data_IF_043776314467
#
_entry.id   IF_043776314467
#
_cell.length_a   1.000
_cell.length_b   1.000
_cell.length_c   1.000
_cell.angle_alpha   90.00
_cell.angle_beta   90.00
_cell.angle_gamma   90.00
#
_symmetry.space_group_name_H-M   'P 1'
#
loop_
_entity.id
_entity.type
_entity.pdbx_description
1 polymer ?
#
# COMPACT_ATOMS: atom_id res chain seq x y z
N UNK A 1 12.28 -19.40 96.66
CA UNK A 1 13.17 -19.58 95.09
C UNK A 1 14.38 -19.76 95.55
N UNK A 2 15.37 -20.04 94.92
CA UNK A 2 16.78 -20.06 95.05
C UNK A 2 17.17 -18.77 94.38
N UNK A 3 17.90 -17.97 94.13
CA UNK A 3 18.49 -16.66 93.89
C UNK A 3 19.00 -17.09 92.16
N UNK A 4 19.67 -18.65 91.92
CA UNK A 4 19.79 -19.06 90.74
C UNK A 4 18.32 -19.20 90.14
N UNK A 5 17.40 -20.08 90.24
CA UNK A 5 16.45 -20.32 89.58
C UNK A 5 15.34 -19.03 89.20
N UNK A 6 15.33 -18.08 90.14
CA UNK A 6 14.78 -16.42 89.79
C UNK A 6 15.57 -15.85 88.58
N UNK A 7 16.91 -16.12 88.47
CA UNK A 7 18.07 -15.80 87.49
C UNK A 7 17.31 -16.57 86.19
N UNK A 8 17.48 -17.43 86.33
CA UNK A 8 17.67 -18.12 84.82
C UNK A 8 16.28 -17.77 84.64
N UNK A 9 15.05 -18.07 85.23
CA UNK A 9 13.43 -17.53 84.79
C UNK A 9 13.29 -16.27 84.28
N UNK A 10 14.38 -15.08 84.48
CA UNK A 10 14.36 -13.91 84.33
C UNK A 10 14.90 -13.90 82.67
N UNK A 11 15.87 -14.57 82.58
CA UNK A 11 16.29 -14.79 80.94
C UNK A 11 15.79 -15.34 80.35
N UNK A 12 15.26 -16.72 80.66
CA UNK A 12 14.27 -17.51 79.69
C UNK A 12 12.88 -16.85 79.51
N UNK A 13 12.49 -16.06 80.58
CA UNK A 13 11.37 -14.77 80.00
C UNK A 13 11.67 -13.64 79.46
N UNK A 14 12.38 -13.18 79.47
CA UNK A 14 13.40 -12.02 78.36
C UNK A 14 13.23 -12.44 77.03
N UNK A 15 14.14 -13.86 76.75
CA UNK A 15 14.31 -14.40 75.66
C UNK A 15 13.27 -15.11 74.96
N UNK A 16 12.36 -15.31 75.76
CA UNK A 16 10.95 -15.95 75.00
C UNK A 16 9.90 -14.14 74.69
N UNK A 17 9.66 -13.49 75.43
CA UNK A 17 9.10 -12.21 75.10
C UNK A 17 9.80 -11.70 74.08
N UNK A 18 10.97 -11.24 73.76
CA UNK A 18 11.94 -11.14 72.77
C UNK A 18 11.47 -11.54 71.36
N UNK A 19 11.64 -12.97 71.47
CA UNK A 19 11.12 -13.61 70.26
C UNK A 19 9.86 -14.18 69.59
N UNK A 20 9.33 -13.53 71.02
CA UNK A 20 7.59 -13.99 70.55
C UNK A 20 7.04 -12.29 70.00
N UNK A 21 7.79 -11.46 70.34
CA UNK A 21 7.51 -9.75 70.01
C UNK A 21 8.04 -9.52 68.42
N UNK A 22 9.23 -10.35 68.43
CA UNK A 22 9.55 -9.80 67.18
C UNK A 22 8.66 -10.66 66.07
N UNK A 23 8.77 -12.39 66.50
CA UNK A 23 7.99 -12.97 65.19
C UNK A 23 6.85 -11.98 65.23
N UNK A 24 5.73 -12.06 66.17
CA UNK A 24 4.57 -11.33 65.87
C UNK A 24 4.82 -9.92 65.13
N UNK A 25 5.50 -8.92 65.37
CA UNK A 25 6.13 -8.13 64.81
C UNK A 25 6.37 -7.76 63.38
N UNK A 26 7.09 -9.45 62.85
CA UNK A 26 7.02 -9.90 61.52
C UNK A 26 5.71 -10.28 60.80
N UNK A 27 5.02 -11.28 61.27
CA UNK A 27 3.75 -11.34 60.92
C UNK A 27 2.95 -10.55 60.80
N UNK A 28 2.74 -8.96 61.34
CA UNK A 28 2.13 -7.88 61.39
C UNK A 28 2.18 -6.98 60.09
N UNK A 29 3.59 -7.23 59.27
CA UNK A 29 3.82 -6.78 58.06
C UNK A 29 3.16 -7.20 57.15
N UNK A 30 3.00 -8.23 57.22
CA UNK A 30 2.14 -8.82 55.89
C UNK A 30 0.44 -9.20 56.56
N UNK A 31 -0.19 -9.42 57.45
CA UNK A 31 -1.46 -10.18 58.43
C UNK A 31 -1.71 -9.01 59.28
N UNK A 32 -2.95 -8.20 59.92
CA UNK A 32 -4.29 -8.89 58.71
C UNK A 32 -4.08 -7.89 57.29
N UNK A 33 -4.84 -8.44 56.48
CA UNK A 33 -4.85 -7.68 55.43
C UNK A 33 -6.08 -6.76 54.95
N UNK A 34 -7.08 -7.26 56.09
CA UNK A 34 -8.05 -5.88 56.22
C UNK A 34 -7.80 -5.17 57.38
N UNK A 35 -8.25 -3.76 57.43
CA UNK A 35 -8.27 -3.08 58.61
C UNK A 35 -9.55 -3.66 59.73
N UNK A 36 -8.69 -3.64 61.47
CA UNK A 36 -10.11 -3.60 62.00
C UNK A 36 -10.40 -2.79 63.02
N UNK A 37 -11.23 -2.79 63.54
CA UNK A 37 -12.36 -1.87 64.26
C UNK A 37 -12.58 -2.16 65.36
N UNK A 38 -12.09 -1.18 66.57
CA UNK A 38 -12.20 -1.46 67.75
C UNK A 38 -12.76 0.04 68.51
N UNK A 39 -14.06 -0.37 69.19
CA UNK A 39 -14.94 1.03 69.34
C UNK A 39 -14.64 2.04 68.57
N UNK A 40 -15.45 1.97 67.00
CA UNK A 40 -15.22 2.81 66.37
C UNK A 40 -13.72 3.24 65.99
N UNK A 41 -12.98 3.30 66.45
CA UNK A 41 -11.34 3.43 65.79
C UNK A 41 -10.54 2.50 65.39
N UNK A 42 -10.05 2.23 64.40
CA UNK A 42 -8.76 1.73 63.51
C UNK A 42 -7.88 1.22 64.42
N UNK A 43 -7.87 -0.04 64.62
CA UNK A 43 -6.84 -0.61 65.64
C UNK A 43 -5.56 0.02 64.95
N UNK A 44 -4.48 0.23 65.53
CA UNK A 44 -3.03 0.65 65.24
C UNK A 44 -2.23 -0.74 64.47
N UNK A 45 -1.72 -0.77 63.30
CA UNK A 45 -0.86 -1.55 62.36
C UNK A 45 -1.87 -2.39 62.01
N UNK A 46 -3.30 -2.27 61.72
CA UNK A 46 -4.30 -3.04 60.99
C UNK A 46 -4.74 -2.35 59.84
N UNK A 47 -4.57 -2.63 58.57
CA UNK A 47 -3.99 -3.46 57.99
C UNK A 47 -2.25 -3.97 57.95
N UNK A 48 -2.17 -4.65 57.39
CA UNK A 48 -0.64 -4.55 57.84
C UNK A 48 0.37 -4.05 57.11
N UNK A 49 1.44 -3.68 56.97
CA UNK A 49 2.39 -2.70 56.35
C UNK A 49 2.27 -2.76 54.75
N UNK A 50 2.41 -4.15 54.84
CA UNK A 50 2.49 -4.58 53.18
C UNK A 50 1.06 -4.11 52.28
N UNK A 51 0.28 -4.71 53.15
CA UNK A 51 -1.21 -4.57 52.01
C UNK A 51 -1.53 -2.61 51.92
N UNK A 52 -0.94 -2.31 52.89
CA UNK A 52 -0.89 -0.56 53.23
C UNK A 52 -0.66 0.23 51.99
N UNK A 53 0.31 -0.33 51.65
CA UNK A 53 1.42 0.36 50.49
C UNK A 53 1.17 -0.57 49.25
N UNK A 54 0.64 -1.14 48.80
CA UNK A 54 0.11 -1.91 47.87
C UNK A 54 0.14 -0.89 46.04
N UNK A 55 -0.65 0.14 46.49
CA UNK A 55 -0.98 0.48 45.74
C UNK A 55 0.62 1.54 45.37
N UNK A 56 1.03 2.34 46.06
CA UNK A 56 2.07 3.01 45.90
C UNK A 56 3.70 2.04 45.24
N UNK A 57 3.23 0.25 45.94
CA UNK A 57 4.57 -0.66 45.43
C UNK A 57 3.97 -0.94 44.31
N UNK A 58 2.38 -1.06 43.11
CA UNK A 58 2.07 -1.21 42.34
C UNK A 58 2.56 -0.34 41.54
N UNK A 59 2.10 0.75 41.40
CA UNK A 59 2.82 2.16 40.52
C UNK A 59 4.36 2.71 40.41
N UNK A 60 4.81 2.21 41.88
CA UNK A 60 6.43 2.32 41.52
C UNK A 60 7.39 1.03 40.61
N UNK A 61 6.34 -0.35 40.55
CA UNK A 61 6.89 -1.76 39.69
C UNK A 61 6.14 -1.20 38.21
N UNK A 62 4.91 -0.31 38.00
CA UNK A 62 4.47 -0.20 36.74
C UNK A 62 5.42 1.06 35.85
N UNK A 63 6.10 1.99 36.46
CA UNK A 63 6.90 3.06 36.13
C UNK A 63 7.97 1.72 35.56
N UNK A 64 8.86 1.55 36.80
CA UNK A 64 9.91 0.38 36.40
C UNK A 64 9.89 -0.30 35.13
N UNK A 65 9.45 -1.15 34.65
CA UNK A 65 8.77 -1.98 34.02
C UNK A 65 8.50 -1.11 32.79
N UNK A 66 7.85 -0.25 32.64
CA UNK A 66 7.51 0.90 31.37
C UNK A 66 8.97 1.64 30.85
N UNK A 67 9.87 2.06 31.87
CA UNK A 67 11.61 2.35 31.73
C UNK A 67 12.05 1.85 31.48
N UNK A 68 12.17 0.87 32.15
CA UNK A 68 13.39 -0.36 32.10
C UNK A 68 13.12 -1.66 31.50
N UNK A 69 11.94 -2.17 31.51
CA UNK A 69 11.86 -3.45 30.91
C UNK A 69 11.08 -3.59 29.32
N UNK A 70 10.00 -2.23 29.24
CA UNK A 70 9.14 -2.72 28.18
C UNK A 70 9.46 -1.27 27.41
N UNK A 71 10.77 -0.79 27.20
CA UNK A 71 11.40 0.25 26.71
C UNK A 71 10.98 0.43 24.91
N UNK A 72 10.80 1.57 24.45
CA UNK A 72 10.11 1.23 22.91
C UNK A 72 11.55 1.00 21.99
N UNK A 73 12.98 1.30 22.66
CA UNK A 73 13.95 0.84 22.17
C UNK A 73 14.66 -0.45 21.60
N UNK A 74 14.25 -1.15 23.27
CA UNK A 74 14.29 -2.41 23.63
C UNK A 74 13.30 -3.64 22.55
N UNK A 75 12.01 -3.29 22.68
CA UNK A 75 10.76 -3.63 21.72
C UNK A 75 11.14 -3.53 20.00
N UNK A 76 12.11 -2.32 19.78
CA UNK A 76 12.19 -1.96 18.29
C UNK A 76 13.38 -2.81 18.19
N UNK A 77 14.42 -2.61 18.82
CA UNK A 77 15.91 -3.50 18.54
C UNK A 77 15.11 -5.01 18.52
N UNK A 78 14.68 -5.68 19.40
CA UNK A 78 14.03 -7.40 19.47
C UNK A 78 13.03 -7.09 17.93
N UNK A 79 12.53 -6.22 17.16
CA UNK A 79 11.85 -6.81 16.02
C UNK A 79 12.83 -6.46 14.94
N UNK A 80 13.94 -5.82 15.12
CA UNK A 80 14.75 -5.93 14.03
C UNK A 80 15.75 -6.79 14.00
N UNK A 81 15.76 -7.23 15.04
CA UNK A 81 17.16 -8.68 15.24
C UNK A 81 16.89 -9.83 14.06
N UNK A 82 17.85 -10.62 13.36
CA UNK A 82 17.49 -11.30 12.32
C UNK A 82 16.47 -12.25 12.38
N UNK A 83 16.57 -13.12 13.95
CA UNK A 83 16.18 -13.78 14.34
C UNK A 83 14.57 -13.76 13.89
N UNK A 84 13.86 -12.32 14.16
CA UNK A 84 12.30 -11.81 14.08
C UNK A 84 12.57 -11.54 12.83
N UNK A 85 13.17 -11.02 11.78
CA UNK A 85 13.13 -10.97 10.21
C UNK A 85 12.97 -11.79 9.71
N UNK A 86 13.59 -13.20 9.84
CA UNK A 86 13.65 -14.47 9.53
C UNK A 86 11.96 -14.97 9.95
N UNK A 87 11.75 -14.88 11.39
CA UNK A 87 10.26 -15.54 11.05
C UNK A 87 9.09 -14.88 10.66
N UNK A 88 9.50 -13.92 10.38
CA UNK A 88 8.39 -12.83 10.04
C UNK A 88 8.31 -12.88 7.85
N UNK A 89 9.85 -13.44 7.42
CA UNK A 89 9.98 -13.32 6.01
C UNK A 89 9.36 -15.10 5.64
N UNK A 90 9.84 -16.25 6.86
CA UNK A 90 8.93 -17.49 6.39
C UNK A 90 7.68 -17.20 6.62
N UNK A 91 7.41 -16.37 7.91
CA UNK A 91 5.50 -16.37 7.93
C UNK A 91 5.11 -15.91 6.50
N UNK A 92 5.43 -14.81 6.11
CA UNK A 92 5.15 -14.15 4.83
C UNK A 92 5.15 -15.13 3.41
N UNK A 93 5.95 -15.84 3.53
CA UNK A 93 6.88 -16.95 2.33
C UNK A 93 5.18 -17.94 2.13
N UNK A 94 4.97 -18.49 3.31
CA UNK A 94 4.39 -19.29 3.78
C UNK A 94 2.75 -19.30 3.26
N UNK A 95 2.29 -17.67 3.71
CA UNK A 95 1.02 -17.11 2.98
C UNK A 95 0.75 -16.79 1.48
N UNK A 96 2.25 -16.42 1.35
CA UNK A 96 2.14 -16.20 -0.43
C UNK A 96 2.33 -17.60 -0.99
N UNK A 97 2.21 -18.67 -0.55
CA UNK A 97 2.19 -19.92 -1.13
C UNK A 97 0.66 -20.41 -0.78
N UNK A 98 0.51 -20.13 0.30
CA UNK A 98 -1.24 -20.38 0.58
C UNK A 98 -2.06 -19.93 -0.29
N UNK A 99 -1.40 -18.47 -0.88
CA UNK A 99 -2.14 -17.35 -1.93
C UNK A 99 -2.01 -18.12 -3.21
N UNK A 100 -0.89 -18.55 -3.28
CA UNK A 100 -0.27 -19.18 -4.53
C UNK A 100 -1.25 -20.53 -4.80
N UNK A 101 -2.00 -20.89 -4.15
CA UNK A 101 -3.35 -22.75 -4.00
C UNK A 101 -4.30 -21.98 -3.85
N UNK A 102 -4.57 -20.79 -3.71
CA UNK A 102 -6.22 -20.72 -3.70
C UNK A 102 -6.94 -20.93 -4.86
N UNK A 103 -8.07 -21.62 -5.21
CA UNK A 103 -8.60 -21.66 -6.01
C UNK A 103 -9.72 -21.23 -6.15
N UNK A 104 -10.12 -19.74 -5.64
CA UNK A 104 -11.01 -18.70 -5.56
C UNK A 104 -10.32 -17.53 -6.26
N UNK A 105 -11.74 -17.37 -7.30
CA UNK A 105 -12.11 -16.54 -8.53
C UNK A 105 -11.33 -14.75 -7.63
N UNK A 106 -10.64 -14.27 -8.30
CA UNK A 106 -10.56 -12.57 -7.78
C UNK A 106 -12.22 -12.26 -7.80
N UNK A 107 -13.16 -12.42 -8.64
CA UNK A 107 -14.72 -11.78 -8.50
C UNK A 107 -14.75 -12.73 -7.18
N UNK A 108 -15.05 -13.66 -6.78
CA UNK A 108 -15.68 -14.22 -5.60
C UNK A 108 -14.81 -13.70 -4.18
N UNK A 109 -13.19 -13.54 -4.53
CA UNK A 109 -12.93 -12.63 -3.76
C UNK A 109 -13.39 -11.52 -3.21
N UNK A 110 -13.11 -10.43 -4.24
CA UNK A 110 -13.79 -8.71 -4.25
C UNK A 110 -15.27 -8.82 -3.92
N UNK A 111 -16.07 -9.77 -4.11
CA UNK A 111 -17.70 -10.19 -3.38
C UNK A 111 -17.61 -10.31 -2.42
N UNK A 112 -16.63 -10.95 -1.62
CA UNK A 112 -16.32 -11.56 -0.12
C UNK A 112 -15.86 -10.22 0.87
N UNK A 113 -15.36 -9.66 -0.16
CA UNK A 113 -14.99 -8.18 0.51
C UNK A 113 -16.13 -6.70 0.38
N UNK A 114 -17.29 -7.09 -0.10
CA UNK A 114 -18.06 -6.45 0.02
C UNK A 114 -18.78 -5.49 -1.57
N UNK A 115 -17.50 -5.98 -2.40
CA UNK A 115 -17.44 -5.24 -3.67
C UNK A 115 -18.16 -6.31 -4.49
N UNK A 116 -19.94 -5.71 -4.90
CA UNK A 116 -21.05 -6.28 -5.71
C UNK A 116 -20.42 -6.05 -7.32
N UNK A 117 -20.93 -6.85 -7.98
CA UNK A 117 -20.06 -6.81 -9.53
C UNK A 117 -18.87 -5.74 -9.51
N UNK A 118 -17.94 -6.48 -9.32
CA UNK A 118 -16.81 -6.37 -9.40
C UNK A 118 -15.92 -6.13 -10.86
N UNK A 119 -16.34 -7.14 -11.92
CA UNK A 119 -16.33 -6.56 -13.15
C UNK A 119 -16.70 -5.33 -13.79
N UNK A 120 -18.38 -4.93 -13.40
CA UNK A 120 -18.97 -3.92 -13.93
C UNK A 120 -18.15 -2.67 -13.53
N UNK A 121 -17.63 -2.82 -12.24
CA UNK A 121 -16.60 -1.41 -11.40
C UNK A 121 -15.38 -1.26 -12.10
N UNK A 122 -14.78 -2.19 -12.55
CA UNK A 122 -13.40 -2.32 -13.09
C UNK A 122 -13.50 -1.89 -14.65
N UNK A 123 -14.54 -2.57 -15.37
CA UNK A 123 -14.94 -1.90 -16.80
C UNK A 123 -15.35 -0.39 -16.50
N UNK A 124 -15.78 -0.04 -15.68
CA UNK A 124 -16.29 1.17 -15.70
C UNK A 124 -14.58 2.61 -15.33
N UNK A 125 -14.08 1.64 -14.22
CA UNK A 125 -12.68 1.91 -13.26
C UNK A 125 -11.80 2.74 -15.10
N UNK A 126 -11.48 1.24 -15.82
CA UNK A 126 -10.93 1.36 -16.15
C UNK A 126 -11.30 2.42 -17.65
N UNK A 127 -12.60 2.36 -18.03
CA UNK A 127 -13.03 3.46 -19.37
C UNK A 127 -12.51 4.99 -18.64
N UNK A 128 -13.25 4.98 -17.20
CA UNK A 128 -12.38 6.49 -16.97
C UNK A 128 -11.60 7.02 -16.64
N UNK A 129 -10.44 5.68 -16.83
CA UNK A 129 -8.85 6.01 -15.89
C UNK A 129 -8.25 5.83 -17.66
N UNK A 130 -8.90 5.06 -18.77
CA UNK A 130 -8.60 5.61 -20.06
C UNK A 130 -8.75 6.93 -20.48
N UNK A 131 -9.69 7.55 -20.52
CA UNK A 131 -9.98 8.66 -20.47
C UNK A 131 -9.70 9.48 -20.23
N UNK A 132 -9.38 9.69 -18.93
CA UNK A 132 -7.98 10.70 -18.23
C UNK A 132 -7.10 10.90 -19.15
N UNK A 133 -6.37 9.76 -19.09
CA UNK A 133 -5.03 9.37 -19.25
C UNK A 133 -4.61 9.23 -20.61
N UNK A 134 -5.51 8.81 -21.67
CA UNK A 134 -5.85 9.86 -23.31
C UNK A 134 -5.92 11.18 -23.32
N UNK A 135 -6.63 12.09 -22.92
CA UNK A 135 -7.07 13.80 -22.51
C UNK A 135 -5.45 13.73 -22.06
N UNK A 136 -5.10 13.05 -21.20
CA UNK A 136 -3.84 13.94 -20.55
C UNK A 136 -2.26 13.90 -21.45
N UNK A 137 -2.41 12.49 -22.21
CA UNK A 137 -1.24 12.24 -23.22
C UNK A 137 -1.64 13.28 -24.52
N UNK A 138 -2.98 13.17 -24.75
CA UNK A 138 -2.89 14.14 -26.21
C UNK A 138 -2.87 15.33 -25.99
N UNK A 139 -2.98 16.20 -24.85
CA UNK A 139 -2.85 17.15 -24.16
C UNK A 139 -1.42 17.70 -23.76
N UNK A 140 -0.24 17.14 -23.60
CA UNK A 140 1.28 16.50 -23.68
C UNK A 140 1.66 16.75 -24.42
N UNK A 141 0.66 16.24 -25.37
CA UNK A 141 1.74 16.01 -26.85
C UNK A 141 1.04 16.80 -27.71
N UNK A 142 0.12 17.83 -27.75
CA UNK A 142 -0.39 18.87 -28.65
C UNK A 142 0.13 19.51 -28.96
N UNK A 143 1.35 19.62 -29.02
CA UNK A 143 2.72 20.53 -29.71
C UNK A 143 3.57 19.72 -30.44
N UNK A 144 3.57 18.86 -30.47
CA UNK A 144 4.58 17.52 -31.01
C UNK A 144 3.81 17.46 -32.77
N UNK A 145 4.70 17.18 -33.37
CA UNK A 145 4.74 16.64 -34.86
C UNK A 145 4.39 15.35 -34.76
N UNK A 146 3.29 14.89 -35.96
CA UNK A 146 3.34 13.97 -36.19
C UNK A 146 4.21 12.67 -36.70
N UNK A 147 5.13 13.22 -37.31
CA UNK A 147 6.46 12.59 -37.47
C UNK A 147 6.95 11.86 -36.38
N UNK A 148 7.20 12.75 -34.94
CA UNK A 148 7.92 12.09 -33.55
C UNK A 148 6.70 11.37 -33.16
N UNK A 149 5.34 11.42 -33.36
CA UNK A 149 4.50 10.64 -32.89
C UNK A 149 4.11 8.77 -33.26
N UNK A 150 4.43 9.16 -34.64
CA UNK A 150 4.28 7.72 -35.21
C UNK A 150 5.64 6.76 -35.17
N UNK A 151 5.61 5.23 -34.73
CA UNK A 151 6.29 4.88 -35.22
C UNK A 151 7.03 4.35 -36.28
N UNK A 152 8.43 4.53 -36.65
CA UNK A 152 8.81 4.14 -37.63
C UNK A 152 8.15 3.23 -38.44
N UNK A 153 7.92 2.23 -37.90
CA UNK A 153 7.66 1.05 -39.02
C UNK A 153 6.06 1.48 -39.59
N UNK A 154 5.49 2.14 -38.84
CA UNK A 154 4.16 2.72 -39.38
C UNK A 154 4.09 3.86 -40.54
N UNK A 155 5.26 4.48 -40.48
CA UNK A 155 5.44 5.79 -41.31
C UNK A 155 6.01 5.01 -42.98
N UNK A 156 6.85 4.17 -42.64
CA UNK A 156 7.61 3.29 -43.58
C UNK A 156 6.43 2.34 -43.77
N UNK A 157 5.61 1.63 -43.96
CA UNK A 157 4.37 1.65 -44.25
C UNK A 157 3.16 2.21 -45.20
N UNK A 158 3.11 3.15 -44.65
CA UNK A 158 2.04 4.40 -45.02
C UNK A 158 3.07 4.82 -46.66
N UNK A 159 4.36 5.17 -46.63
CA UNK A 159 5.29 5.65 -47.19
C UNK A 159 5.20 4.98 -48.69
N UNK A 160 5.41 3.57 -48.14
CA UNK A 160 5.60 2.12 -49.22
C UNK A 160 4.41 2.21 -49.62
N UNK A 161 2.96 2.51 -49.73
CA UNK A 161 2.05 2.54 -49.89
C UNK A 161 1.37 3.80 -50.82
N UNK A 162 1.75 4.69 -50.63
CA UNK A 162 1.58 5.78 -51.49
C UNK A 162 1.60 5.91 -53.53
N UNK A 163 2.58 4.88 -53.48
CA UNK A 163 2.72 4.76 -55.44
C UNK A 163 1.59 3.83 -55.79
N UNK A 164 1.07 2.92 -54.27
CA UNK A 164 -0.27 1.66 -55.09
C UNK A 164 -1.38 2.89 -54.62
N UNK A 165 -1.15 3.95 -54.16
CA UNK A 165 -2.64 5.22 -54.09
C UNK A 165 -2.63 5.69 -55.08
N UNK A 166 -1.40 6.03 -55.44
CA UNK A 166 -1.56 7.15 -56.72
C UNK A 166 -2.03 5.91 -58.08
N UNK A 167 -1.17 4.60 -58.26
CA UNK A 167 -1.68 3.43 -59.59
C UNK A 167 -3.31 3.66 -59.29
N UNK A 168 -3.95 3.69 -58.05
CA UNK A 168 -5.23 3.47 -58.00
C UNK A 168 -6.37 4.45 -58.26
N UNK A 169 -5.29 5.89 -58.05
CA UNK A 169 -6.49 7.17 -58.66
C UNK A 169 -6.37 7.07 -59.90
N UNK A 170 -5.03 6.55 -60.58
CA UNK A 170 -4.85 7.10 -62.28
C UNK A 170 -5.80 5.70 -62.82
N UNK A 171 -5.44 4.56 -62.22
CA UNK A 171 -6.52 3.85 -62.68
C UNK A 171 -8.16 4.15 -62.83
N UNK A 172 -8.77 4.70 -62.00
CA UNK A 172 -10.14 5.07 -61.81
C UNK A 172 -9.94 6.14 -62.67
N UNK A 173 -9.17 7.21 -62.36
CA UNK A 173 -9.17 8.15 -63.58
C UNK A 173 -9.50 8.03 -65.12
N UNK A 174 -8.41 7.07 -65.62
CA UNK A 174 -8.01 6.52 -66.56
C UNK A 174 -9.75 5.77 -67.12
N UNK A 175 -10.48 4.64 -66.29
CA UNK A 175 -11.42 4.16 -66.52
C UNK A 175 -12.82 5.43 -66.49
N UNK A 176 -12.94 6.53 -65.95
CA UNK A 176 -13.69 7.36 -65.93
C UNK A 176 -13.77 8.39 -66.57
N UNK A 177 -12.52 8.59 -67.51
CA UNK A 177 -12.70 9.78 -68.53
C UNK A 177 -12.62 8.86 -69.66
N UNK A 178 -12.45 7.18 -69.81
CA UNK A 178 -12.90 6.21 -71.00
C UNK A 178 -14.47 5.88 -70.57
N UNK A 179 -15.27 6.69 -70.18
CA UNK A 179 -16.77 6.42 -70.00
C UNK A 179 -17.36 7.34 -70.87
N UNK A 180 -18.83 6.93 -71.49
CA UNK A 180 -19.49 8.05 -71.84
C UNK A 180 -19.64 9.29 -71.03
N UNK A 181 -19.86 9.33 -69.67
CA UNK A 181 -19.91 10.24 -68.74
C UNK A 181 -18.57 11.30 -68.75
N UNK A 182 -17.53 10.49 -68.80
CA UNK A 182 -16.24 11.54 -68.65
C UNK A 182 -15.79 12.11 -70.23
N UNK A 183 -16.44 11.31 -71.38
CA UNK A 183 -16.08 12.35 -72.84
C UNK A 183 -17.01 13.09 -72.83
N UNK A 184 -18.35 13.26 -72.31
CA UNK A 184 -19.23 13.99 -71.97
C UNK A 184 -18.65 15.65 -71.28
N UNK A 185 -18.31 15.40 -70.25
CA UNK A 185 -17.98 16.24 -69.30
C UNK A 185 -16.23 16.71 -69.95
N UNK A 186 -15.77 16.29 -71.02
CA UNK A 186 -14.23 16.56 -71.52
C UNK A 186 -14.92 17.80 -72.56
N UNK A 187 -15.99 17.55 -73.06
CA UNK A 187 -16.96 18.02 -73.94
C UNK A 187 -16.93 19.55 -73.55
N UNK A 188 -17.88 19.25 -72.55
CA UNK A 188 -18.38 20.85 -71.80
C UNK A 188 -17.04 21.53 -71.53
N UNK A 189 -16.27 20.48 -70.74
CA UNK A 189 -14.83 21.88 -70.48
C UNK A 189 -14.44 22.54 -71.72
N UNK A 190 -14.17 21.86 -72.99
CA UNK A 190 -13.56 22.44 -74.03
C UNK A 190 -14.65 23.39 -74.76
N UNK A 191 -15.72 23.27 -74.65
CA UNK A 191 -17.22 24.05 -74.90
C UNK A 191 -17.09 25.46 -74.41
N UNK A 192 -17.05 25.41 -72.78
CA UNK A 192 -16.77 26.37 -71.81
C UNK A 192 -15.76 26.95 -72.12
N UNK A 193 -14.43 26.36 -71.79
CA UNK A 193 -13.07 26.87 -72.49
C UNK A 193 -12.87 28.09 -74.05
N UNK A 194 -13.30 27.63 -74.39
CA UNK A 194 -13.20 28.09 -75.52
C UNK A 194 -14.94 29.51 -75.74
N UNK A 195 -15.99 29.44 -75.20
CA UNK A 195 -16.81 30.17 -74.45
C UNK A 195 -16.52 31.57 -74.23
N UNK A 196 -15.34 31.20 -73.28
CA UNK A 196 -14.72 31.93 -72.40
C UNK A 196 -13.61 33.16 -72.93
N UNK A 197 -13.09 32.59 -74.66
CA UNK A 197 -11.88 33.09 -74.88
C UNK A 197 -12.73 34.20 -75.75
N UNK A 198 -14.13 34.06 -76.33
CA UNK A 198 -14.83 34.94 -76.80
C UNK A 198 -14.87 34.55 -78.12
N UNK A 199 -14.73 36.17 -79.32
CA UNK A 199 -14.96 35.50 -80.68
C UNK A 199 -14.19 35.15 -80.98
N UNK A 200 -12.90 34.80 -80.88
CA UNK A 200 -12.06 33.79 -81.56
C UNK A 200 -12.42 32.32 -81.26
N UNK A 201 -12.62 31.83 -80.01
CA UNK A 201 -13.26 30.86 -79.59
C UNK A 201 -14.43 30.29 -80.11
N UNK A 202 -15.56 31.07 -80.60
CA UNK A 202 -16.77 30.73 -81.44
C UNK A 202 -16.22 30.72 -82.78
N UNK A 203 -15.31 31.50 -82.95
CA UNK A 203 -15.04 30.93 -84.29
C UNK A 203 -14.31 29.27 -84.89
N UNK A 204 -12.98 28.99 -83.77
CA UNK A 204 -12.91 27.77 -83.43
C UNK A 204 -13.84 26.81 -83.21
N UNK A 205 -14.81 27.43 -82.30
CA UNK A 205 -15.79 26.04 -82.13
C UNK A 205 -17.22 25.80 -83.79
N UNK A 206 -16.74 26.72 -84.58
CA UNK A 206 -17.70 26.52 -85.91
C UNK A 206 -17.21 26.20 -86.92
N UNK A 207 -15.87 26.16 -86.92
CA UNK A 207 -14.87 25.75 -87.89
C UNK A 207 -14.72 24.13 -87.45
N UNK A 208 -14.23 23.81 -86.39
CA UNK A 208 -13.63 22.20 -85.84
C UNK A 208 -15.33 21.58 -85.43
N UNK A 209 -16.41 22.01 -85.17
CA UNK A 209 -17.27 21.50 -84.47
C UNK A 209 -16.97 20.60 -82.77
N UNK A 210 -17.88 20.48 -82.08
CA UNK A 210 -17.40 20.27 -80.49
C UNK A 210 -16.79 18.63 -80.77
N UNK A 211 -17.35 17.60 -81.38
CA UNK A 211 -16.92 16.39 -81.52
C UNK A 211 -15.54 16.39 -81.91
N UNK A 212 -15.19 16.88 -82.89
CA UNK A 212 -13.88 16.85 -83.52
C UNK A 212 -12.91 16.98 -83.13
N UNK A 213 -12.36 17.97 -81.87
CA UNK A 213 -11.99 18.62 -80.58
C UNK A 213 -11.86 17.46 -79.38
N UNK A 214 -12.77 17.08 -78.76
CA UNK A 214 -12.81 15.58 -77.83
C UNK A 214 -12.19 14.63 -78.59
N UNK A 215 -12.82 14.29 -79.68
CA UNK A 215 -12.00 13.54 -80.55
C UNK A 215 -10.27 12.80 -80.91
N UNK A 216 -9.90 14.36 -80.77
CA UNK A 216 -8.25 14.89 -80.70
C UNK A 216 -7.88 14.94 -78.88
N UNK A 217 -8.46 15.39 -78.06
CA UNK A 217 -8.31 15.57 -77.08
C UNK A 217 -8.40 14.54 -75.60
N UNK A 218 -9.42 13.28 -76.26
CA UNK A 218 -9.53 12.87 -75.48
C UNK A 218 -8.19 11.24 -75.29
N UNK A 219 -8.31 11.10 -76.60
CA UNK A 219 -7.06 10.17 -76.67
C UNK A 219 -5.82 10.46 -75.53
N UNK A 220 -5.08 11.61 -75.72
CA UNK A 220 -4.09 12.17 -75.17
C UNK A 220 -4.11 12.19 -73.56
N UNK A 221 -5.37 12.65 -73.17
CA UNK A 221 -5.87 12.49 -71.81
C UNK A 221 -5.10 11.50 -71.06
N UNK A 222 -6.11 10.32 -72.36
CA UNK A 222 -6.16 9.13 -71.53
C UNK A 222 -4.87 8.67 -71.74
N UNK A 223 -3.81 8.71 -72.67
CA UNK A 223 -2.52 8.36 -73.01
C UNK A 223 -1.26 9.15 -71.64
N UNK A 224 -1.88 9.88 -71.38
CA UNK A 224 -1.07 11.07 -70.81
C UNK A 224 -1.42 10.23 -68.93
N UNK A 225 -2.62 10.20 -68.47
CA UNK A 225 -2.90 9.48 -67.33
C UNK A 225 -2.25 8.09 -67.25
N UNK A 226 -2.27 7.51 -68.41
CA UNK A 226 -1.59 6.14 -68.83
C UNK A 226 0.04 5.89 -68.52
N UNK A 227 0.39 7.57 -68.71
CA UNK A 227 2.17 7.75 -68.73
C UNK A 227 2.51 7.00 -67.39
N UNK A 228 3.96 6.18 -67.35
CA UNK A 228 4.61 5.88 -66.29
C UNK A 228 4.81 7.17 -65.82
N UNK A 229 5.61 8.50 -66.14
CA UNK A 229 5.67 9.56 -65.99
C UNK A 229 4.75 10.20 -65.01
N UNK A 230 3.35 9.87 -65.67
CA UNK A 230 2.29 10.79 -64.60
C UNK A 230 2.04 10.18 -63.46
N UNK A 231 2.30 8.58 -63.73
CA UNK A 231 2.44 8.27 -62.42
C UNK A 231 3.29 8.34 -61.30
N UNK A 232 4.89 8.42 -61.95
CA UNK A 232 5.64 8.66 -60.96
C UNK A 232 5.38 10.24 -60.32
N UNK A 233 5.06 11.06 -61.37
CA UNK A 233 4.70 12.93 -61.03
C UNK A 233 3.14 12.66 -59.33
N UNK A 234 2.73 11.64 -60.18
CA UNK A 234 1.46 11.97 -58.90
C UNK A 234 1.75 11.04 -57.72
N UNK A 235 2.45 10.09 -57.47
CA UNK A 235 3.52 9.31 -56.15
C UNK A 235 4.29 10.16 -55.62
N UNK A 236 5.18 10.81 -56.77
CA UNK A 236 5.93 11.90 -56.07
C UNK A 236 4.98 13.48 -55.24
N UNK A 237 3.89 13.78 -55.74
CA UNK A 237 3.25 15.06 -55.22
C UNK A 237 3.03 14.52 -54.26
N UNK A 238 2.15 13.05 -54.12
CA UNK A 238 1.33 12.44 -52.50
C UNK A 238 2.29 12.14 -51.58
N UNK A 239 3.51 11.63 -51.77
CA UNK A 239 4.34 11.78 -50.81
C UNK A 239 5.04 12.88 -49.88
N UNK A 240 5.19 14.50 -50.90
CA UNK A 240 5.60 15.13 -50.77
C UNK A 240 4.44 15.79 -49.83
N UNK A 241 3.04 15.90 -50.17
CA UNK A 241 2.17 16.12 -49.52
C UNK A 241 1.72 15.22 -47.91
N UNK A 242 2.24 13.92 -47.84
CA UNK A 242 2.25 12.87 -47.05
C UNK A 242 3.26 13.63 -45.75
N UNK A 243 4.71 13.93 -46.66
CA UNK A 243 5.75 14.73 -45.55
C UNK A 243 5.46 16.07 -44.92
N UNK A 244 4.35 17.15 -45.99
CA UNK A 244 3.81 17.82 -44.99
C UNK A 244 2.79 17.99 -43.95
N UNK A 245 2.04 16.42 -44.30
CA UNK A 245 0.85 16.48 -43.13
C UNK A 245 1.54 16.04 -41.62
N UNK A 246 2.94 15.19 -42.09
CA UNK A 246 3.87 14.62 -41.08
C UNK A 246 4.44 15.92 -40.28
N UNK A 247 4.22 16.66 -40.47
CA UNK A 247 5.19 18.00 -40.13
C UNK A 247 4.14 19.18 -38.85
N UNK A 248 2.70 18.31 -39.44
CA UNK A 248 1.56 19.20 -38.67
C UNK A 248 1.72 18.69 -37.26
N UNK A 249 1.27 19.65 -36.48
CA UNK A 249 1.11 19.28 -34.82
C UNK A 249 0.24 18.68 -34.82
N UNK A 250 -0.19 17.84 -33.57
CA UNK A 250 -1.63 17.23 -33.43
C UNK A 250 -2.59 18.44 -33.18
N UNK A 251 -2.06 19.06 -32.48
CA UNK A 251 -3.38 20.54 -32.58
C UNK A 251 -3.80 20.92 -34.30
N UNK A 252 -2.98 21.20 -35.08
CA UNK A 252 -3.12 21.64 -36.50
C UNK A 252 -4.36 20.38 -36.84
N UNK A 253 -3.40 19.32 -36.72
CA UNK A 253 -4.01 17.96 -37.32
C UNK A 253 -5.63 17.47 -36.75
N UNK A 254 -6.17 18.20 -35.63
CA UNK A 254 -7.30 17.74 -34.17
C UNK A 254 -8.02 19.01 -35.28
N UNK A 255 -7.57 20.50 -35.92
CA UNK A 255 -8.47 21.33 -36.09
C UNK A 255 -8.99 20.60 -37.57
N UNK A 256 -8.02 20.20 -38.26
CA UNK A 256 -8.80 19.83 -39.68
C UNK A 256 -9.19 18.69 -39.83
N UNK A 257 -9.11 17.88 -39.36
CA UNK A 257 -9.27 16.46 -39.45
C UNK A 257 -10.15 15.93 -37.85
N UNK A 258 -10.18 16.38 -37.07
CA UNK A 258 -11.12 16.06 -35.88
C UNK A 258 -9.91 14.45 -35.14
N UNK A 259 -8.88 14.47 -35.08
CA UNK A 259 -8.08 13.29 -34.63
C UNK A 259 -7.99 13.14 -33.74
N UNK A 260 -8.73 13.75 -32.59
CA UNK A 260 -8.76 13.43 -31.56
C UNK A 260 -9.82 12.57 -31.25
N UNK A 261 -10.96 13.00 -32.11
CA UNK A 261 -12.32 12.34 -32.09
C UNK A 261 -12.17 11.40 -32.43
N UNK A 262 -11.03 10.55 -33.34
CA UNK A 262 -11.23 9.38 -34.41
C UNK A 262 -10.40 8.53 -33.20
N UNK A 263 -9.33 9.10 -32.56
CA UNK A 263 -8.72 8.30 -31.14
C UNK A 263 -9.46 7.69 -30.20
N UNK A 264 -10.39 8.69 -29.99
CA UNK A 264 -11.22 8.29 -28.64
C UNK A 264 -12.18 6.92 -29.50
N UNK A 265 -13.14 7.42 -30.97
CA UNK A 265 -13.51 6.32 -31.31
C UNK A 265 -13.10 4.84 -31.58
N UNK A 266 -11.17 4.80 -31.96
CA UNK A 266 -10.41 3.88 -31.66
C UNK A 266 -10.63 2.86 -30.23
N UNK A 267 -10.31 3.78 -29.27
CA UNK A 267 -10.11 4.02 -28.48
C UNK A 267 -11.18 2.72 -27.48
N UNK A 268 -12.78 3.48 -27.97
CA UNK A 268 -13.92 2.85 -27.22
C UNK A 268 -14.51 1.41 -27.97
N UNK A 269 -13.82 1.71 -29.37
CA UNK A 269 -13.65 0.41 -29.97
C UNK A 269 -12.91 -1.08 -29.55
N UNK A 270 -11.75 -0.47 -29.47
CA UNK A 270 -10.63 -1.62 -28.67
C UNK A 270 -11.27 -1.84 -26.92
N UNK A 271 -11.52 -1.16 -25.98
CA UNK A 271 -12.35 -1.00 -25.15
C UNK A 271 -13.68 -1.98 -24.71
N UNK A 272 -14.33 -2.04 -25.86
CA UNK A 272 -15.76 -2.70 -26.26
C UNK A 272 -15.44 -3.96 -26.38
N UNK A 273 -13.98 -4.17 -26.46
CA UNK A 273 -13.49 -5.82 -26.48
C UNK A 273 -13.06 -6.25 -25.49
N UNK A 274 -12.52 -5.45 -24.66
CA UNK A 274 -11.38 -5.84 -23.57
C UNK A 274 -13.17 -6.06 -22.26
N UNK A 275 -13.08 -6.97 -21.89
CA UNK A 275 -14.01 -7.68 -20.59
C UNK A 275 -12.94 -7.70 -19.37
N UNK A 276 -13.03 -6.89 -18.70
CA UNK A 276 -12.19 -7.33 -17.07
C UNK A 276 -12.84 -8.69 -16.56
N UNK A 277 -13.95 -9.49 -17.04
CA UNK A 277 -14.36 -10.76 -16.82
C UNK A 277 -13.42 -11.38 -17.17
N UNK A 278 -12.67 -11.95 -18.16
CA UNK A 278 -11.78 -13.12 -18.53
C UNK A 278 -10.72 -12.80 -17.91
N UNK A 279 -10.31 -11.52 -17.11
CA UNK A 279 -9.51 -11.27 -16.08
C UNK A 279 -9.54 -12.18 -14.85
N UNK A 280 -10.77 -11.58 -14.26
CA UNK A 280 -11.46 -11.76 -13.12
C UNK A 280 -12.19 -12.76 -12.52
N UNK A 281 -12.49 -14.38 -13.96
CA UNK A 281 -12.37 -15.11 -13.84
C UNK A 281 -11.35 -16.12 -13.21
N UNK A 282 -10.34 -15.96 -13.37
CA UNK A 282 -9.08 -16.68 -12.84
C UNK A 282 -9.05 -16.77 -11.46
N UNK A 283 -8.12 -18.22 -11.38
CA UNK A 283 -8.45 -18.13 -10.18
C UNK A 283 -6.94 -17.23 -9.46
N UNK A 284 -7.63 -16.45 -8.20
CA UNK A 284 -6.13 -15.70 -7.19
C UNK A 284 -5.09 -15.93 -6.98
N UNK A 285 -4.88 -17.87 -7.17
CA UNK A 285 -4.20 -18.50 -6.97
C UNK A 285 -2.79 -18.36 -8.56
N UNK A 286 -3.87 -18.53 -9.65
CA UNK A 286 -2.57 -18.31 -11.18
C UNK A 286 -2.12 -17.11 -10.81
N UNK A 287 -2.60 -15.63 -10.29
CA UNK A 287 -1.66 -14.56 -10.37
C UNK A 287 -0.89 -14.90 -9.56
N UNK A 288 -0.71 -14.75 -8.00
CA UNK A 288 -0.37 -14.94 -7.15
C UNK A 288 1.09 -16.55 -7.54
N UNK A 289 0.38 -17.00 -8.08
CA UNK A 289 1.84 -18.20 -8.57
C UNK A 289 2.72 -17.45 -9.49
N UNK A 290 2.01 -16.77 -10.57
CA UNK A 290 3.13 -15.95 -11.34
C UNK A 290 4.19 -15.19 -11.21
N UNK A 291 3.82 -13.94 -9.63
CA UNK A 291 4.43 -13.16 -9.13
C UNK A 291 5.08 -13.64 -7.79
N UNK A 292 4.68 -15.18 -7.64
CA UNK A 292 5.69 -15.74 -6.42
C UNK A 292 6.95 -15.67 -6.06
N UNK A 293 7.57 -15.93 -6.91
CA UNK A 293 9.02 -15.81 -6.80
C UNK A 293 9.41 -14.36 -6.57
N UNK A 294 9.21 -13.58 -7.27
CA UNK A 294 9.11 -11.87 -7.25
C UNK A 294 8.84 -11.09 -5.77
N UNK A 295 7.41 -11.91 -5.44
CA UNK A 295 7.00 -11.47 -3.88
C UNK A 295 7.52 -11.89 -2.75
N UNK A 296 8.23 -13.26 -3.24
CA UNK A 296 9.27 -13.55 -2.26
C UNK A 296 10.62 -13.08 -2.18
N UNK A 297 11.45 -12.83 -3.25
CA UNK A 297 12.69 -12.58 -3.02
C UNK A 297 13.23 -10.99 -3.34
N UNK A 298 12.05 -10.19 -3.90
CA UNK A 298 12.11 -9.08 -3.88
C UNK A 298 11.47 -7.99 -3.27
N UNK A 299 9.88 -8.01 -3.36
CA UNK A 299 9.34 -7.38 -2.83
C UNK A 299 9.09 -7.58 -1.11
N UNK A 300 9.20 -9.11 -0.58
CA UNK A 300 8.76 -9.50 0.82
C UNK A 300 9.92 -8.62 1.96
N UNK A 301 11.48 -8.98 1.00
CA UNK A 301 12.17 -8.21 1.97
C UNK A 301 11.91 -6.69 2.50
N UNK A 302 12.21 -6.02 1.28
CA UNK A 302 11.64 -4.58 1.49
C UNK A 302 10.87 -4.43 2.03
N UNK A 303 9.59 -4.78 2.13
CA UNK A 303 8.44 -4.46 2.92
C UNK A 303 8.45 -4.85 4.18
N UNK A 304 8.86 -5.85 4.58
CA UNK A 304 9.21 -6.66 5.89
C UNK A 304 10.06 -5.61 6.59
N UNK A 305 11.23 -5.11 5.99
CA UNK A 305 12.13 -3.92 6.52
C UNK A 305 11.40 -2.43 7.13
N UNK A 306 10.95 -2.00 5.87
CA UNK A 306 10.13 -0.90 6.11
C UNK A 306 8.81 -1.08 7.00
N UNK A 307 7.92 -2.18 6.67
CA UNK A 307 6.87 -2.18 7.68
C UNK A 307 7.59 -2.34 9.29
N UNK A 308 8.91 -3.00 9.53
CA UNK A 308 8.90 -3.39 10.89
C UNK A 308 9.69 -1.92 11.42
N UNK A 309 9.93 -0.97 10.55
CA UNK A 309 10.28 0.66 10.89
C UNK A 309 9.11 1.53 11.02
N UNK A 310 8.32 1.12 9.99
CA UNK A 310 6.97 1.75 10.29
C UNK A 310 6.39 1.16 11.77
N UNK A 311 6.06 -0.09 11.76
CA UNK A 311 5.75 -0.76 13.25
C UNK A 311 6.44 0.23 14.23
N UNK A 312 7.72 0.49 14.68
CA UNK A 312 8.43 0.72 15.50
C UNK A 312 7.91 2.24 15.84
N UNK A 313 7.67 2.94 14.83
CA UNK A 313 7.60 4.23 15.03
C UNK A 313 5.62 4.86 15.77
N UNK A 314 4.99 3.43 14.80
CA UNK A 314 3.35 3.55 15.56
C UNK A 314 3.59 3.12 16.92
N UNK A 315 4.25 2.03 17.53
CA UNK A 315 4.46 1.51 18.81
C UNK A 315 5.18 2.55 20.00
N UNK A 316 6.34 3.22 19.95
CA UNK A 316 6.51 4.52 20.51
C UNK A 316 5.55 5.44 20.61
N UNK A 317 4.35 5.97 19.58
CA UNK A 317 3.45 6.36 19.94
C UNK A 317 2.33 6.30 20.86
N UNK A 318 1.88 4.70 20.87
CA UNK A 318 1.21 3.92 21.44
C UNK A 318 1.69 3.68 22.82
N UNK A 319 2.37 3.02 23.16
CA UNK A 319 3.24 2.85 24.70
C UNK A 319 3.25 4.50 25.42
N UNK A 320 3.43 5.42 24.94
CA UNK A 320 3.49 6.84 25.39
C UNK A 320 2.07 6.63 25.37
N UNK A 321 1.09 6.76 24.66
CA UNK A 321 -0.57 6.95 25.17
C UNK A 321 -1.78 5.82 26.06
N UNK A 322 -0.93 5.00 26.09
CA UNK A 322 -1.62 3.61 26.63
C UNK A 322 -1.51 3.57 28.05
N UNK A 323 -0.62 4.43 28.48
CA UNK A 323 -0.81 4.42 30.15
C UNK A 323 -0.53 3.52 30.73
N UNK A 324 0.74 2.22 30.45
CA UNK A 324 0.88 0.82 30.18
C UNK A 324 1.06 0.75 32.14
N UNK A 325 1.48 1.83 32.98
CA UNK A 325 1.62 1.42 34.32
C UNK A 325 0.29 1.12 34.65
N UNK A 326 -0.80 2.38 34.20
CA UNK A 326 -2.48 1.82 35.10
C UNK A 326 -2.80 0.10 34.59
N UNK A 327 -2.42 -0.40 33.90
CA UNK A 327 -2.73 -1.51 33.40
C UNK A 327 -1.99 -2.80 34.13
N UNK A 328 -0.55 -2.09 34.35
CA UNK A 328 0.29 -2.78 35.43
C UNK A 328 -0.04 -2.90 36.68
N UNK A 329 -0.53 -1.71 37.20
CA UNK A 329 -0.96 -1.46 38.26
C UNK A 329 -2.59 -2.05 38.86
N UNK A 330 -3.45 -2.00 37.59
CA UNK A 330 -4.35 -2.68 38.61
C UNK A 330 -4.58 -4.48 37.85
N UNK A 331 -3.39 -5.16 37.09
CA UNK A 331 -3.18 -6.64 37.58
C UNK A 331 -2.56 -6.30 39.04
N UNK A 332 -1.40 -6.15 39.98
CA UNK A 332 -1.19 -6.05 40.52
C UNK A 332 -2.34 -5.72 41.60
N UNK A 333 -2.73 -4.88 41.95
CA UNK A 333 -4.34 -5.17 42.29
C UNK A 333 -5.34 -6.04 42.29
N UNK A 334 -4.97 -6.74 41.68
CA UNK A 334 -5.91 -8.02 41.55
C UNK A 334 -5.18 -9.36 41.94
N UNK A 335 -3.88 -8.93 42.07
CA UNK A 335 -2.87 -10.16 42.80
C UNK A 335 -3.24 -10.52 44.09
N UNK A 336 -3.60 -11.42 44.30
CA UNK A 336 -3.81 -12.26 45.77
C UNK A 336 -2.42 -11.54 46.60
N UNK A 337 -2.90 -11.20 48.03
CA UNK A 337 -2.21 -10.66 48.79
C UNK A 337 -1.66 -11.86 49.58
N UNK A 338 -2.04 -13.05 49.73
CA UNK A 338 -1.64 -14.03 50.28
C UNK A 338 -0.25 -14.85 49.02
N UNK A 339 -0.68 -14.72 47.96
CA UNK A 339 0.46 -14.96 46.52
C UNK A 339 1.74 -13.87 47.02
N UNK A 340 1.57 -12.85 47.29
CA UNK A 340 3.14 -11.71 47.94
C UNK A 340 3.44 -11.82 49.34
N UNK A 341 2.78 -12.23 49.91
CA UNK A 341 2.96 -12.95 51.25
C UNK A 341 4.13 -14.05 51.07
N UNK A 342 3.63 -14.98 50.67
CA UNK A 342 4.39 -16.35 49.83
C UNK A 342 5.59 -15.97 49.25
N UNK A 343 5.71 -14.96 47.83
CA UNK A 343 6.64 -14.59 46.94
C UNK A 343 8.19 -14.02 48.23
N UNK A 344 7.56 -13.05 48.96
CA UNK A 344 8.54 -12.30 49.95
C UNK A 344 9.28 -13.11 51.05
N UNK A 345 8.11 -14.23 52.01
CA UNK A 345 8.68 -14.70 52.78
C UNK A 345 9.26 -15.77 51.94
N UNK A 346 9.25 -15.70 50.98
CA UNK A 346 9.64 -17.32 50.47
C UNK A 346 11.26 -16.97 50.24
N UNK A 347 11.97 -15.08 49.48
CA UNK A 347 12.98 -15.03 49.63
C UNK A 347 13.56 -14.28 50.53
N UNK A 348 12.81 -13.80 51.30
CA UNK A 348 13.35 -13.54 53.01
C UNK A 348 13.13 -14.18 54.47
N UNK A 349 12.60 -15.60 54.41
CA UNK A 349 12.47 -16.15 55.29
C UNK A 349 14.16 -16.60 56.42
N UNK A 350 15.30 -16.38 55.42
CA UNK A 350 16.41 -16.78 56.58
C UNK A 350 16.51 -15.31 57.61
N UNK A 351 16.40 -14.53 56.92
CA UNK A 351 16.69 -12.92 57.87
C UNK A 351 15.79 -12.42 58.55
N UNK A 352 14.19 -12.77 58.39
CA UNK A 352 13.35 -12.75 59.31
C UNK A 352 13.37 -13.89 60.90
N UNK A 353 14.23 -14.88 60.25
CA UNK A 353 14.20 -15.81 61.38
C UNK A 353 15.57 -15.69 62.14
N UNK A 354 16.62 -14.96 61.52
CA UNK A 354 17.51 -14.21 62.46
C UNK A 354 17.34 -13.24 63.08
N UNK A 355 16.33 -12.24 62.36
CA UNK A 355 15.87 -11.38 63.18
C UNK A 355 15.31 -11.32 64.18
N UNK A 356 14.47 -12.67 64.85
CA UNK A 356 13.32 -13.21 65.96
C UNK A 356 13.75 -13.83 66.69
N UNK A 357 15.25 -14.71 65.79
CA UNK A 357 16.64 -14.95 66.92
C UNK A 357 17.45 -13.80 67.80
N UNK A 358 18.03 -12.95 66.89
CA UNK A 358 18.31 -11.88 67.70
C UNK A 358 17.25 -11.46 68.74
N UNK A 359 16.66 -10.93 68.84
CA UNK A 359 15.01 -10.72 69.20
C UNK A 359 15.39 -11.67 70.71
N UNK A 360 15.37 -12.43 70.45
CA UNK A 360 15.38 -13.48 71.80
C UNK A 360 16.61 -13.60 72.43
N UNK A 361 17.78 -13.48 71.27
CA UNK A 361 19.07 -13.12 72.42
C UNK A 361 19.43 -12.26 73.36
N UNK A 362 18.50 -10.53 72.68
CA UNK A 362 18.21 -9.35 73.37
C UNK A 362 17.88 -9.99 74.47
N UNK A 363 16.91 -10.06 74.00
CA UNK A 363 15.93 -10.22 75.30
C UNK A 363 16.08 -10.88 76.42
N UNK A 364 17.06 -11.82 76.10
CA UNK A 364 17.60 -12.54 77.31
C UNK A 364 18.61 -11.97 77.90
N UNK A 365 19.27 -11.00 77.10
CA UNK A 365 20.42 -9.93 78.14
C UNK A 365 20.02 -9.17 78.59
N UNK A 366 18.65 -8.68 78.20
CA UNK A 366 17.95 -7.59 78.84
C UNK A 366 17.08 -8.66 80.46
N UNK A 367 17.21 -9.58 80.38
CA UNK A 367 16.21 -10.49 81.45
C UNK A 367 17.59 -10.72 82.58
N UNK A 368 18.32 -11.01 81.66
CA UNK A 368 20.07 -10.78 82.94
C UNK A 368 20.38 -9.93 83.51
N UNK A 369 20.38 -8.63 83.01
CA UNK A 369 20.71 -7.68 82.82
C UNK A 369 19.45 -7.35 84.66
N UNK A 370 18.24 -7.51 84.38
CA UNK A 370 16.93 -7.25 84.82
C UNK A 370 17.03 -8.24 86.16
N UNK A 371 17.79 -9.34 85.76
CA UNK A 371 17.78 -10.40 87.21
C UNK A 371 18.87 -9.75 87.70
N UNK A 372 19.96 -9.28 87.51
CA UNK A 372 21.36 -8.72 88.43
C UNK A 372 20.72 -7.99 89.00
N UNK A 373 19.92 -6.90 89.09
CA UNK A 373 19.67 -5.78 89.30
C UNK A 373 18.59 -6.13 90.75
N UNK A 374 17.84 -7.33 90.30
CA UNK A 374 17.08 -7.69 91.42
C UNK A 374 17.00 -8.49 92.34
N UNK A 375 18.69 -9.05 91.85
CA UNK A 375 19.63 -10.03 92.94
C UNK A 375 20.57 -8.81 93.98
N UNK A 376 20.79 -7.80 93.40
CA UNK A 376 21.66 -6.67 94.28
C UNK A 376 20.89 -5.46 94.92
N UNK A 377 19.86 -5.55 94.94
CA UNK A 377 18.63 -4.38 95.16
C UNK A 377 17.16 -4.94 95.44
#
# INVERSE_FOLDING_TARGET
MNIFTTFIFMIVIGAVIGAATNHLAIKMLFRPYKPYYLFGKQLPFTPGLIPKRRDEVAKQVGVMVMEHLLTPEGIQKRFESSEAKQEILHTVHRYIDKGAEMEITVLSLLESFGVSQADVKADEWIHEWSDHKLNSLLENYNEQTLSELLPLDVENKISSKIPDAADYILKRGIHYFESEEGKSRLGNMIDDFLKERGMLGSMVQMFLGNSSLIDRVHPEIIKFLRNAETKRFLSDLLVQEWDKVKQFSLHELDQRWNVKELIFSVKNQLLSHFSTKLILDRSVGAYVSAVADDLKTHVAPVLIQKGISAASNVLEGLLAKLQFEDIIREQIELFPLEKMEELVVSISNKELKMITFLGGLLGGLIGAIQAIFVTLF
#
